data_IF_388486374471
#
_entry.id   IF_388486374471
#
_cell.length_a   1.000
_cell.length_b   1.000
_cell.length_c   1.000
_cell.angle_alpha   90.00
_cell.angle_beta   90.00
_cell.angle_gamma   90.00
#
_symmetry.space_group_name_H-M   'P 1'
#
loop_
_entity.id
_entity.type
_entity.pdbx_description
1 polymer ?
#
# COMPACT_ATOMS: atom_id res chain seq x y z
N UNK A 1 3.69 7.80 8.72
CA UNK A 1 3.70 6.70 9.44
C UNK A 1 3.36 6.81 11.30
N UNK A 2 2.86 8.10 11.11
CA UNK A 2 2.53 8.03 12.64
C UNK A 2 1.02 7.14 12.93
N UNK A 3 0.46 7.50 12.16
CA UNK A 3 -1.11 6.62 12.05
C UNK A 3 -1.23 5.15 11.20
N UNK A 4 -0.19 4.59 11.19
CA UNK A 4 0.06 3.47 11.36
C UNK A 4 -0.24 2.12 12.24
N UNK A 5 -1.05 1.41 11.71
CA UNK A 5 -1.07 0.13 12.57
C UNK A 5 0.07 -0.50 12.92
N UNK A 6 -0.05 -1.21 13.85
CA UNK A 6 1.22 -2.14 14.51
C UNK A 6 2.12 -3.20 13.49
N UNK A 7 1.34 -3.71 12.26
CA UNK A 7 1.50 -4.17 11.34
C UNK A 7 1.67 -3.65 9.91
N UNK A 8 1.87 -2.07 9.83
CA UNK A 8 2.15 -1.28 9.28
C UNK A 8 0.95 -1.38 7.70
N UNK A 9 0.15 -1.69 7.79
CA UNK A 9 -1.20 -1.96 6.90
C UNK A 9 -2.11 -0.92 6.97
N UNK A 10 -2.48 0.13 6.18
CA UNK A 10 -3.13 1.20 6.63
C UNK A 10 -4.51 0.34 6.87
N UNK A 11 -5.33 1.05 7.92
CA UNK A 11 -6.88 1.21 7.22
C UNK A 11 -7.18 1.73 6.44
N UNK A 12 -8.66 1.50 5.56
CA UNK A 12 -8.92 2.05 4.14
C UNK A 12 -9.11 3.69 4.98
N UNK A 13 -9.09 4.11 6.40
CA UNK A 13 -9.38 5.80 6.68
C UNK A 13 -8.73 5.63 7.93
N UNK A 14 -7.44 6.75 8.56
CA UNK A 14 -6.56 7.07 9.33
C UNK A 14 -7.41 7.15 10.83
N UNK A 15 -8.71 7.32 10.75
CA UNK A 15 -9.54 7.65 11.85
C UNK A 15 -9.57 6.19 12.36
N UNK A 16 -8.96 5.38 12.41
CA UNK A 16 -8.82 3.87 12.32
C UNK A 16 -7.86 3.12 13.07
N UNK A 17 -7.98 2.50 13.85
CA UNK A 17 -6.46 1.98 14.74
C UNK A 17 -6.47 0.52 15.36
N UNK A 18 -5.56 0.20 16.11
CA UNK A 18 -5.67 -1.57 16.10
C UNK A 18 -6.90 -1.52 16.95
N UNK A 19 -7.46 -2.79 16.28
CA UNK A 19 -8.53 -3.22 17.75
C UNK A 19 -10.49 -2.77 16.60
N UNK A 20 -9.90 -1.81 15.94
CA UNK A 20 -11.44 -0.99 14.98
C UNK A 20 -12.31 -2.03 14.81
N UNK A 21 -11.42 -3.39 14.28
CA UNK A 21 -12.32 -4.67 12.96
C UNK A 21 -12.51 -3.70 12.29
N UNK A 22 -12.24 -2.33 11.24
CA UNK A 22 -12.07 -1.69 9.98
C UNK A 22 -11.42 -3.14 9.00
N UNK A 23 -12.01 -2.75 7.87
CA UNK A 23 -10.76 -3.03 6.73
C UNK A 23 -9.95 -2.42 6.40
N UNK A 24 -8.95 -3.14 6.00
CA UNK A 24 -7.16 -2.68 5.27
C UNK A 24 -7.63 -1.95 4.33
N UNK A 25 -6.54 -0.90 3.30
CA UNK A 25 -6.21 -0.67 2.37
C UNK A 25 -4.51 -0.97 1.82
N UNK A 26 -4.14 -2.64 1.46
CA UNK A 26 -2.67 -2.23 1.17
C UNK A 26 -2.45 -1.75 0.03
N UNK A 27 -3.57 -1.25 -0.95
CA UNK A 27 -3.23 -0.46 -1.86
C UNK A 27 -2.39 0.98 -1.56
N UNK A 28 -3.18 1.68 -0.61
CA UNK A 28 -2.75 2.91 -0.11
C UNK A 28 -1.39 2.60 0.21
N UNK A 29 -0.84 1.76 0.99
CA UNK A 29 0.57 1.52 1.72
C UNK A 29 1.50 1.32 0.23
N UNK A 30 1.12 0.61 -0.84
CA UNK A 30 1.36 0.50 -1.90
C UNK A 30 2.02 1.58 -2.73
N UNK A 31 1.13 2.18 -2.98
CA UNK A 31 0.89 3.90 -3.19
C UNK A 31 1.67 5.08 -2.88
N UNK A 32 1.78 4.37 -1.47
CA UNK A 32 2.92 5.22 -0.63
C UNK A 32 4.06 4.75 -0.55
N UNK A 33 4.28 3.95 -0.75
CA UNK A 33 6.08 3.05 -1.27
C UNK A 33 6.65 3.92 -2.29
N UNK A 34 5.62 3.85 -3.53
CA UNK A 34 6.23 4.03 -5.04
C UNK A 34 6.73 6.09 -4.30
N UNK A 35 5.57 6.76 -3.93
CA UNK A 35 5.62 8.35 -3.44
C UNK A 35 6.91 8.23 -2.36
N UNK A 36 7.29 7.41 -1.49
CA UNK A 36 8.50 7.68 -1.06
C UNK A 36 9.58 7.37 -1.60
N UNK A 37 9.59 6.71 -2.71
CA UNK A 37 10.81 6.27 -3.64
C UNK A 37 11.01 7.10 -4.34
N UNK A 38 9.76 8.18 -4.84
CA UNK A 38 9.82 9.42 -5.92
C UNK A 38 11.09 10.19 -5.25
N UNK A 39 10.17 10.63 -4.24
CA UNK A 39 10.57 12.07 -3.16
C UNK A 39 11.69 11.65 -2.80
N UNK A 40 12.66 10.83 -2.77
CA UNK A 40 13.18 10.60 -2.35
C UNK A 40 15.06 10.69 -3.07
N UNK A 41 14.44 10.74 -4.33
CA UNK A 41 15.39 11.34 -5.78
C UNK A 41 15.44 13.11 -5.91
N UNK A 42 14.37 13.61 -4.83
CA UNK A 42 14.27 14.78 -5.19
C UNK A 42 14.78 15.85 -3.80
N UNK A 43 15.59 14.92 -2.84
CA UNK A 43 16.08 15.52 -1.46
C UNK A 43 17.35 15.24 -1.10
N UNK A 44 17.99 16.00 0.23
CA UNK A 44 19.09 15.83 0.34
C UNK A 44 19.07 14.20 0.50
N UNK A 45 20.41 13.54 1.04
CA UNK A 45 21.38 12.30 0.93
C UNK A 45 20.66 11.44 2.20
N UNK A 46 20.25 12.52 3.47
CA UNK A 46 20.14 12.29 4.54
C UNK A 46 18.37 11.76 4.66
N UNK A 47 17.85 12.89 4.53
CA UNK A 47 16.20 12.98 3.93
C UNK A 47 16.11 11.30 2.82
N UNK A 48 16.88 10.94 1.96
CA UNK A 48 16.37 10.35 0.65
C UNK A 48 16.76 8.93 1.44
N UNK A 49 17.69 8.50 2.46
CA UNK A 49 17.68 7.49 2.96
C UNK A 49 16.67 7.01 4.37
N UNK A 50 16.35 8.08 4.83
CA UNK A 50 14.86 8.13 5.72
C UNK A 50 14.01 7.29 4.61
N UNK A 51 13.62 8.38 4.13
CA UNK A 51 12.81 7.89 2.94
C UNK A 51 12.10 6.49 2.31
N UNK A 52 13.61 6.42 1.66
CA UNK A 52 13.90 4.76 0.83
C UNK A 52 14.12 3.49 2.13
N UNK A 53 14.26 3.98 3.68
CA UNK A 53 13.55 3.17 4.75
C UNK A 53 12.44 2.54 5.04
N UNK A 54 11.62 4.09 5.04
CA UNK A 54 10.52 4.08 5.10
C UNK A 54 9.53 3.04 4.12
N UNK A 55 9.72 3.51 2.55
CA UNK A 55 9.60 2.31 1.60
C UNK A 55 9.51 1.40 1.53
N UNK A 56 10.88 0.89 2.30
CA UNK A 56 11.27 -0.67 2.70
C UNK A 56 10.86 -1.54 3.35
N UNK A 57 9.91 -0.49 4.51
CA UNK A 57 9.19 -1.20 5.48
C UNK A 57 8.00 -1.37 5.44
N UNK A 58 7.50 -0.58 5.04
CA UNK A 58 5.81 -0.46 3.94
C UNK A 58 5.88 -1.76 3.27
N UNK A 59 7.07 -1.97 2.28
CA UNK A 59 6.77 -2.95 1.12
C UNK A 59 7.32 -4.19 1.69
N UNK A 60 7.87 -4.75 2.89
CA UNK A 60 8.39 -5.69 4.04
C UNK A 60 6.79 -6.32 4.66
N UNK A 61 6.07 -5.11 5.33
CA UNK A 61 4.29 -5.39 5.37
C UNK A 61 3.93 -6.04 4.31
N UNK A 62 3.60 -4.95 3.13
CA UNK A 62 3.01 -5.56 2.47
C UNK A 62 3.22 -6.97 1.96
N UNK A 63 4.19 -7.32 1.67
CA UNK A 63 4.70 -8.99 1.49
C UNK A 63 4.58 -10.17 2.52
N UNK A 64 4.82 -9.79 3.25
CA UNK A 64 4.85 -10.55 4.26
C UNK A 64 3.34 -10.70 4.90
N UNK A 65 2.14 -9.61 4.81
CA UNK A 65 1.21 -10.21 5.02
C UNK A 65 -0.03 -9.59 4.02
N UNK A 66 -0.11 -9.37 3.38
CA UNK A 66 -0.85 -9.07 2.33
C UNK A 66 -0.71 -9.81 1.11
N UNK A 67 0.71 -10.47 0.37
CA UNK A 67 0.98 -10.79 -0.43
C UNK A 67 0.33 -12.47 -0.93
N UNK A 68 -0.71 -12.70 -1.73
CA UNK A 68 -1.50 -13.49 -2.41
C UNK A 68 -0.01 -14.86 -2.72
N UNK A 69 0.09 -15.81 -1.97
CA UNK A 69 0.94 -17.01 -1.81
C UNK A 69 0.63 -17.82 -2.74
N UNK A 70 -1.03 -18.24 -2.82
CA UNK A 70 -1.29 -19.11 -3.65
C UNK A 70 -2.65 -18.84 -4.15
N UNK A 71 -3.23 -18.71 -4.99
CA UNK A 71 -4.09 -17.84 -6.07
C UNK A 71 -4.33 -18.63 -7.24
N UNK A 72 -5.95 -18.73 -7.62
CA UNK A 72 -6.36 -19.23 -8.98
C UNK A 72 -6.17 -17.88 -10.07
N UNK A 73 -5.67 -19.26 -11.22
CA UNK A 73 -5.14 -17.93 -12.39
C UNK A 73 -6.27 -16.70 -11.99
N UNK A 74 -5.85 -15.12 -12.54
CA UNK A 74 -6.88 -14.34 -12.28
C UNK A 74 -6.92 -13.46 -10.99
N UNK A 75 -6.65 -14.38 -10.30
CA UNK A 75 -6.31 -13.71 -8.86
C UNK A 75 -5.15 -12.09 -8.53
N UNK A 76 -5.11 -11.95 -8.31
CA UNK A 76 -4.67 -10.42 -7.86
C UNK A 76 -3.41 -10.92 -7.02
N UNK A 77 -2.13 -9.64 -6.57
CA UNK A 77 -1.21 -10.00 -6.17
C UNK A 77 -1.12 -9.12 -4.56
N UNK A 78 -1.72 -8.80 -4.55
CA UNK A 78 -2.58 -7.90 -3.06
C UNK A 78 -3.56 -8.12 -2.06
N UNK A 79 -4.10 -9.40 -1.21
CA UNK A 79 -4.99 -9.02 -0.72
C UNK A 79 -5.32 -7.74 0.05
N UNK A 80 -6.57 -7.62 0.98
CA UNK A 80 -6.78 -6.29 1.75
C UNK A 80 -6.76 -4.78 1.25
N UNK A 81 -7.29 -5.23 0.17
CA UNK A 81 -7.36 -3.54 -0.72
C UNK A 81 -9.13 -3.16 -0.54
N UNK A 82 -9.30 -1.66 -0.65
CA UNK A 82 -10.39 -1.27 -0.14
C UNK A 82 -11.02 -0.18 -1.04
N UNK A 83 -12.17 -0.71 -1.96
CA UNK A 83 -12.01 0.07 -3.22
C UNK A 83 -13.00 1.08 -3.07
N UNK A 84 -14.25 0.79 -2.29
CA UNK A 84 -15.26 2.12 -1.87
C UNK A 84 -15.85 1.33 -0.72
N UNK A 85 -15.86 1.83 0.15
CA UNK A 85 -16.37 1.27 1.70
C UNK A 85 -17.49 2.55 1.44
N UNK A 86 -18.53 2.17 2.66
CA UNK A 86 -20.04 2.77 2.94
C UNK A 86 -19.67 2.46 4.33
N UNK A 87 -19.85 5.10 4.57
CA UNK A 87 -19.67 4.93 6.37
C UNK A 87 -21.19 6.07 6.05
N UNK A 88 -21.14 6.62 7.25
CA UNK A 88 -22.56 7.59 7.73
C UNK A 88 -22.33 9.02 7.09
N UNK A 89 -21.34 9.00 6.40
CA UNK A 89 -20.44 9.97 6.05
C UNK A 89 -20.36 10.01 4.10
N UNK A 90 -19.87 8.48 4.17
CA UNK A 90 -19.94 8.54 2.50
C UNK A 90 -21.10 7.13 2.04
N UNK A 91 -22.33 7.63 1.09
CA UNK A 91 -23.20 7.46 0.83
C UNK A 91 -22.76 6.52 -0.47
N UNK A 92 -21.74 6.21 -0.73
CA UNK A 92 -21.58 5.15 -1.47
C UNK A 92 -22.14 3.81 -1.74
N UNK A 93 -22.37 2.91 -2.63
CA UNK A 93 -22.48 2.04 -2.71
C UNK A 93 -21.37 0.93 -2.23
N UNK A 94 -21.02 -0.08 -1.52
CA UNK A 94 -19.94 -0.24 -1.21
C UNK A 94 -19.56 -1.97 -2.48
N UNK A 95 -18.20 -1.69 -1.96
CA UNK A 95 -17.47 -2.37 -3.61
C UNK A 95 -16.47 -2.88 -3.07
N UNK A 96 -15.98 -3.82 -3.68
CA UNK A 96 -14.36 -4.04 -3.31
C UNK A 96 -13.53 -4.23 -1.96
N UNK A 97 -14.10 -4.22 -1.10
CA UNK A 97 -13.37 -4.10 0.21
C UNK A 97 -13.26 -5.43 0.83
N UNK A 98 -12.11 -5.83 1.41
CA UNK A 98 -10.95 -6.74 1.84
C UNK A 98 -11.00 -7.55 0.24
N UNK A 99 -11.08 -7.09 -0.81
CA UNK A 99 -10.31 -7.79 -1.73
C UNK A 99 -9.14 -7.38 -2.32
N UNK A 100 -8.64 -7.94 -3.88
CA UNK A 100 -8.07 -7.41 -4.72
C UNK A 100 -8.34 -6.45 -5.28
N UNK A 101 -7.49 -5.52 -5.53
CA UNK A 101 -7.47 -4.47 -6.39
C UNK A 101 -6.26 -4.18 -7.45
N UNK A 102 -6.40 -3.91 -8.93
CA UNK A 102 -5.81 -4.00 -9.89
C UNK A 102 -4.56 -2.23 -9.88
N UNK A 103 -4.77 -1.45 -8.79
CA UNK A 103 -3.95 -0.15 -8.50
C UNK A 103 -3.00 -0.88 -7.21
N UNK A 104 -3.84 -1.33 -6.76
CA UNK A 104 -2.53 -1.97 -5.41
C UNK A 104 -1.17 -2.58 -5.96
N UNK A 105 -1.81 -3.91 -7.20
CA UNK A 105 -1.26 -4.50 -7.69
C UNK A 105 -0.18 -4.00 -8.65
N UNK A 106 -0.36 -3.36 -9.13
CA UNK A 106 0.31 -2.12 -10.14
C UNK A 106 1.33 -1.26 -9.27
N UNK A 107 0.91 -0.76 -8.40
CA UNK A 107 2.03 -0.24 -7.24
C UNK A 107 2.75 -1.40 -6.66
N UNK A 108 2.45 -2.27 -6.34
CA UNK A 108 3.22 -3.03 -5.60
C UNK A 108 4.42 -3.34 -6.49
N UNK A 109 3.77 -3.81 -7.74
CA UNK A 109 4.84 -4.23 -8.56
C UNK A 109 6.06 -3.12 -8.65
N UNK A 110 5.47 -1.94 -9.09
CA UNK A 110 6.37 -0.72 -9.40
C UNK A 110 7.28 -0.40 -8.09
N UNK A 111 6.87 -0.80 -6.96
CA UNK A 111 7.58 0.05 -6.05
C UNK A 111 8.98 -1.46 -6.12
N UNK A 112 8.60 -2.84 -6.46
CA UNK A 112 9.74 -3.73 -6.08
C UNK A 112 10.41 -3.72 -7.44
N UNK A 113 9.97 -2.60 -8.40
CA UNK A 113 11.16 -2.54 -9.72
C UNK A 113 11.34 -1.45 -9.01
N UNK A 114 11.74 -0.56 -8.70
CA UNK A 114 12.37 0.86 -8.33
C UNK A 114 13.00 0.04 -7.24
N UNK A 115 13.30 -0.36 -6.20
CA UNK A 115 13.66 -1.63 -5.16
C UNK A 115 15.12 -1.72 -5.66
N UNK A 116 14.61 -2.79 -6.74
CA UNK A 116 15.39 -3.59 -7.63
C UNK A 116 16.07 -2.92 -9.34
N UNK A 117 15.82 -1.47 -9.54
CA UNK A 117 16.92 -1.25 -10.41
C UNK A 117 16.48 0.32 -10.81
N UNK A 118 17.13 1.42 -11.27
CA UNK A 118 16.81 2.86 -12.18
C UNK A 118 15.66 2.26 -13.01
N UNK A 119 14.79 2.31 -12.89
CA UNK A 119 13.94 2.01 -13.46
C UNK A 119 13.40 3.52 -14.18
N UNK A 120 13.11 3.93 -15.69
CA UNK A 120 12.31 4.60 -16.32
C UNK A 120 11.13 4.62 -15.85
N UNK A 121 10.16 5.54 -15.15
CA UNK A 121 8.93 5.47 -15.10
C UNK A 121 7.96 5.77 -16.32
N UNK A 122 6.97 5.62 -16.45
CA UNK A 122 5.85 6.04 -17.07
C UNK A 122 4.92 7.17 -16.97
N UNK A 123 5.94 7.59 -15.88
CA UNK A 123 4.98 9.09 -15.80
C UNK A 123 6.17 9.92 -15.23
#
# INVERSE_FOLDING_TARGET
MEHLPSDLIPYWDFDFHDGSGEPRDSSAAAIAACGLLEMARCVDQEKAKLLTSMAAKLMKALTDRCLLREGAPGAGILLHGTYAKRSEENGVHESGVDECNLWGDYFYMEALMRMRKDWERYW
#
